data_IF_773515922192
#
_entry.id   IF_773515922192
#
_cell.length_a   1.000
_cell.length_b   1.000
_cell.length_c   1.000
_cell.angle_alpha   90.00
_cell.angle_beta   90.00
_cell.angle_gamma   90.00
#
_symmetry.space_group_name_H-M   'P 1'
#
loop_
_entity.id
_entity.type
_entity.pdbx_description
1 polymer ?
#
# COMPACT_ATOMS: atom_id res chain seq x y z
N UNK A 1 -14.20 -14.58 -49.80
CA UNK A 1 -12.82 -13.51 -49.86
C UNK A 1 -12.82 -13.48 -47.98
N UNK A 2 -11.95 -14.58 -47.66
CA UNK A 2 -11.97 -15.19 -46.26
C UNK A 2 -11.57 -14.85 -45.20
N UNK A 3 -11.56 -13.83 -44.06
CA UNK A 3 -11.21 -12.34 -44.02
C UNK A 3 -10.82 -13.67 -42.71
N UNK A 4 -9.03 -13.68 -42.93
CA UNK A 4 -8.69 -14.12 -41.98
C UNK A 4 -8.14 -13.42 -40.60
N UNK A 5 -8.94 -13.51 -39.19
CA UNK A 5 -8.97 -12.68 -38.40
C UNK A 5 -7.87 -13.14 -37.86
N UNK A 6 -6.18 -12.29 -38.19
CA UNK A 6 -5.40 -12.79 -37.50
C UNK A 6 -5.34 -12.12 -36.02
N UNK A 7 -5.23 -13.38 -35.12
CA UNK A 7 -5.60 -13.35 -33.36
C UNK A 7 -4.23 -12.98 -32.65
N UNK A 8 -3.76 -11.54 -33.56
CA UNK A 8 -3.01 -11.00 -32.40
C UNK A 8 -3.58 -9.56 -32.21
N UNK A 9 -4.88 -9.74 -31.42
CA UNK A 9 -4.61 -8.46 -30.72
C UNK A 9 -4.09 -8.26 -29.30
N UNK A 10 -3.64 -7.06 -28.85
CA UNK A 10 -2.84 -7.12 -27.85
C UNK A 10 -3.72 -7.34 -27.12
N UNK A 11 -3.40 -7.71 -25.82
CA UNK A 11 -4.03 -8.37 -24.36
C UNK A 11 -4.69 -6.97 -23.98
N UNK A 12 -6.30 -6.94 -24.07
CA UNK A 12 -6.75 -6.01 -23.33
C UNK A 12 -5.92 -5.33 -21.63
N UNK A 13 -5.89 -4.25 -21.68
CA UNK A 13 -5.31 -3.32 -20.69
C UNK A 13 -6.09 -3.83 -19.16
N UNK A 14 -4.44 -4.18 -18.29
CA UNK A 14 -5.21 -4.69 -16.95
C UNK A 14 -6.07 -3.36 -16.21
N UNK A 15 -6.89 -3.76 -15.53
CA UNK A 15 -7.62 -3.13 -14.99
C UNK A 15 -7.31 -2.22 -13.47
N UNK A 16 -6.62 -1.15 -13.62
CA UNK A 16 -6.09 -0.14 -12.63
C UNK A 16 -6.64 -0.35 -11.34
N UNK A 17 -8.10 -0.28 -11.41
CA UNK A 17 -8.93 -0.74 -10.14
C UNK A 17 -7.99 -1.75 -9.06
N UNK A 18 -7.84 -2.77 -10.01
CA UNK A 18 -7.03 -3.78 -8.98
C UNK A 18 -5.92 -3.92 -8.23
N UNK A 19 -5.62 -3.50 -6.69
CA UNK A 19 -4.51 -3.79 -6.29
C UNK A 19 -3.87 -5.22 -7.02
N UNK A 20 -2.32 -4.84 -7.44
CA UNK A 20 -1.01 -6.15 -7.83
C UNK A 20 -1.08 -7.02 -6.34
N UNK A 21 -0.12 -7.98 -6.59
CA UNK A 21 -0.20 -8.83 -5.46
C UNK A 21 1.14 -8.13 -4.75
N UNK A 22 1.77 -7.27 -5.65
CA UNK A 22 3.12 -6.99 -4.58
C UNK A 22 2.50 -5.56 -4.00
N UNK A 23 1.86 -4.92 -4.42
CA UNK A 23 0.87 -3.75 -3.45
C UNK A 23 0.23 -4.62 -2.46
N UNK A 24 -0.35 -6.00 -2.91
CA UNK A 24 -1.30 -6.59 -1.23
C UNK A 24 0.16 -6.74 -0.31
N UNK A 25 1.09 -7.54 -0.60
CA UNK A 25 2.47 -7.29 -0.27
C UNK A 25 2.78 -6.63 0.68
N UNK A 26 2.97 -5.72 0.06
CA UNK A 26 3.31 -4.31 0.80
C UNK A 26 2.14 -3.46 1.25
N UNK A 27 1.15 -4.00 1.28
CA UNK A 27 -0.28 -3.42 2.35
C UNK A 27 -0.38 -4.22 3.68
N UNK A 28 0.18 -5.52 3.50
CA UNK A 28 0.06 -6.63 4.81
C UNK A 28 1.36 -6.03 5.57
N UNK A 29 2.41 -5.91 4.77
CA UNK A 29 4.36 -5.46 5.95
C UNK A 29 3.53 -4.45 6.39
N UNK A 30 2.68 -3.12 5.96
CA UNK A 30 2.44 -2.05 6.76
C UNK A 30 1.72 -2.19 7.81
N UNK A 31 0.57 -3.11 7.76
CA UNK A 31 -0.70 -3.39 8.66
C UNK A 31 -0.35 -3.45 9.96
N UNK A 32 0.92 -4.46 9.77
CA UNK A 32 2.18 -4.91 11.40
C UNK A 32 2.82 -4.33 11.74
N UNK A 33 3.14 -3.29 11.36
CA UNK A 33 3.78 -2.32 12.06
C UNK A 33 3.78 -1.62 12.89
N UNK A 34 2.49 -1.87 13.31
CA UNK A 34 2.14 -1.26 15.16
C UNK A 34 1.95 -2.29 15.66
N UNK A 35 2.25 -3.31 15.58
CA UNK A 35 2.14 -4.61 16.42
C UNK A 35 4.11 -4.62 17.11
N UNK A 36 4.76 -4.22 16.45
CA UNK A 36 5.77 -4.25 17.09
C UNK A 36 6.10 -3.48 18.68
N UNK A 37 6.50 -4.55 19.59
CA UNK A 37 6.41 -3.71 21.17
C UNK A 37 7.69 -2.98 21.06
N UNK A 38 8.92 -2.68 20.29
CA UNK A 38 10.10 -1.98 20.16
C UNK A 38 9.55 -0.81 19.42
N UNK A 39 8.58 -0.56 18.83
CA UNK A 39 8.12 0.55 17.62
C UNK A 39 8.66 1.83 18.57
N UNK A 40 9.20 2.89 17.57
CA UNK A 40 9.83 4.29 17.88
C UNK A 40 8.38 4.88 17.92
N UNK A 41 8.43 5.67 19.62
CA UNK A 41 7.50 6.45 19.30
C UNK A 41 6.18 5.56 20.97
N UNK A 42 6.32 4.30 20.55
CA UNK A 42 5.40 3.26 21.82
C UNK A 42 6.33 3.94 23.32
N UNK A 43 7.88 4.16 23.54
CA UNK A 43 7.88 4.58 24.85
C UNK A 43 7.56 5.91 25.32
N UNK A 44 7.08 6.79 24.29
CA UNK A 44 7.35 8.28 24.84
C UNK A 44 6.35 8.36 25.45
N UNK A 45 6.48 9.01 26.33
CA UNK A 45 5.79 9.37 27.46
C UNK A 45 4.69 10.54 26.91
N UNK A 46 3.47 11.14 26.79
CA UNK A 46 3.25 12.42 26.24
C UNK A 46 3.57 13.34 27.43
N UNK A 47 4.19 13.33 28.67
CA UNK A 47 4.65 13.92 29.46
C UNK A 47 6.06 14.87 29.02
N UNK A 48 6.55 13.38 28.12
CA UNK A 48 7.98 14.23 27.43
C UNK A 48 7.83 14.83 26.32
N UNK A 49 6.98 15.31 25.78
CA UNK A 49 6.79 16.04 24.88
C UNK A 49 6.52 17.22 25.19
N UNK A 50 6.74 18.02 24.71
CA UNK A 50 6.61 19.71 24.77
C UNK A 50 5.53 19.98 24.26
N UNK A 51 4.21 20.70 25.32
CA UNK A 51 2.90 21.10 24.88
C UNK A 51 2.86 22.61 23.95
N UNK A 52 2.93 21.96 22.81
CA UNK A 52 2.98 23.40 21.65
C UNK A 52 1.80 24.48 21.82
N UNK A 53 1.15 24.20 22.56
CA UNK A 53 -0.66 25.03 22.70
C UNK A 53 -0.45 25.93 23.34
N UNK A 54 0.19 27.42 23.01
CA UNK A 54 0.50 28.78 23.26
C UNK A 54 0.41 29.63 21.90
N UNK A 55 -0.63 30.32 22.12
CA UNK A 55 -1.48 31.26 21.05
C UNK A 55 -2.20 32.14 21.93
#
# INVERSE_FOLDING_TARGET
MDQEVNADSPAAPQDARKTTEEQRKLQEQLEHQHEDPNAPGLHQSRHDTPDESTR
#
